data_IF_316624833462
#
_entry.id   IF_316624833462
#
_cell.length_a   1.000
_cell.length_b   1.000
_cell.length_c   1.000
_cell.angle_alpha   90.00
_cell.angle_beta   90.00
_cell.angle_gamma   90.00
#
_symmetry.space_group_name_H-M   'P 1'
#
loop_
_entity.id
_entity.type
_entity.pdbx_description
1 polymer ?
#
# COMPACT_ATOMS: atom_id res chain seq x y z
N UNK A 1 -0.81 -34.45 -0.28
CA UNK A 1 -1.27 -33.00 -0.76
C UNK A 1 -0.50 -31.83 -0.46
N UNK A 2 -0.37 -30.91 -1.29
CA UNK A 2 -0.11 -29.62 -0.69
C UNK A 2 -0.73 -28.68 -1.63
N UNK A 3 -1.37 -27.47 -0.66
CA UNK A 3 -1.87 -26.15 -0.90
C UNK A 3 -0.95 -25.17 -1.77
N UNK A 4 -0.99 -24.50 -2.50
CA UNK A 4 -0.24 -23.19 -3.02
C UNK A 4 -1.34 -22.32 -3.83
N UNK A 5 -0.17 -21.61 -4.21
CA UNK A 5 -0.79 -20.23 -5.04
C UNK A 5 -1.93 -19.86 -4.10
N UNK A 6 -1.87 -19.73 -2.94
CA UNK A 6 -3.23 -19.08 -2.06
C UNK A 6 -2.81 -17.60 -2.58
N UNK A 7 -4.39 -16.77 -3.20
CA UNK A 7 -4.84 -15.33 -3.10
C UNK A 7 -6.12 -15.02 -2.41
N UNK A 8 -5.79 -13.63 -2.25
CA UNK A 8 -6.81 -13.05 -2.47
C UNK A 8 -7.48 -11.71 -3.17
N UNK A 9 -8.62 -11.67 -3.55
CA UNK A 9 -9.12 -10.91 -4.96
C UNK A 9 -7.92 -11.17 -5.87
N UNK A 10 -7.51 -12.14 -6.28
CA UNK A 10 -5.71 -12.60 -7.38
C UNK A 10 -4.98 -12.15 -6.91
N UNK A 11 -4.45 -11.17 -5.34
CA UNK A 11 -3.15 -10.64 -4.88
C UNK A 11 -2.86 -11.64 -4.30
N UNK A 12 -1.60 -11.70 -3.83
CA UNK A 12 -0.76 -12.40 -3.35
C UNK A 12 -0.54 -11.48 -2.24
N UNK A 13 -0.98 -11.82 -0.37
CA UNK A 13 -0.88 -10.67 0.84
C UNK A 13 -0.61 -9.46 0.70
N UNK A 14 -2.15 -9.11 -0.52
CA UNK A 14 -1.99 -7.53 0.14
C UNK A 14 -1.99 -6.79 0.73
N UNK A 15 -1.43 -5.49 0.54
CA UNK A 15 -1.17 -4.59 2.03
C UNK A 15 -1.85 -3.12 1.63
N UNK A 16 -3.11 -2.65 1.99
CA UNK A 16 -3.47 -1.36 1.77
C UNK A 16 -4.76 -1.59 0.82
N UNK A 17 -4.99 -2.76 0.38
CA UNK A 17 -6.05 -2.45 -0.72
C UNK A 17 -7.67 -2.44 -0.54
N UNK A 18 -8.93 -1.73 -1.17
CA UNK A 18 -10.02 -2.14 -1.16
C UNK A 18 -10.42 -3.48 -1.00
N UNK A 19 -10.62 -4.01 -0.02
CA UNK A 19 -11.27 -5.93 -0.45
C UNK A 19 -12.76 -5.59 -0.33
N UNK A 20 -13.32 -5.15 -0.35
CA UNK A 20 -14.90 -5.36 0.21
C UNK A 20 -15.93 -6.07 0.16
N UNK A 21 -15.21 -6.90 -0.99
CA UNK A 21 -15.66 -8.56 -1.07
C UNK A 21 -14.80 -9.63 -0.76
N UNK A 22 -13.71 -9.89 0.04
CA UNK A 22 -12.90 -10.44 0.20
C UNK A 22 -12.46 -12.57 -0.50
N UNK A 23 -12.29 -12.19 -1.63
CA UNK A 23 -12.73 -13.70 -2.02
C UNK A 23 -11.15 -14.37 -2.34
N UNK A 24 -11.33 -15.90 -1.79
CA UNK A 24 -9.71 -16.38 -1.91
C UNK A 24 -9.80 -17.54 -3.11
N UNK A 25 -8.60 -17.97 -3.45
CA UNK A 25 -8.35 -18.86 -4.47
C UNK A 25 -7.23 -19.58 -4.05
N UNK A 26 -7.21 -20.70 -4.41
CA UNK A 26 -5.72 -21.85 -3.86
C UNK A 26 -5.69 -22.85 -5.48
N UNK A 27 -4.44 -23.58 -5.00
CA UNK A 27 -4.42 -24.67 -6.11
C UNK A 27 -4.21 -26.05 -5.21
N UNK A 28 -4.44 -27.04 -4.47
CA UNK A 28 -4.08 -28.20 -4.19
C UNK A 28 -3.24 -29.09 -5.65
N UNK A 29 -2.08 -29.48 -5.22
CA UNK A 29 -1.28 -30.06 -5.76
C UNK A 29 -0.42 -31.26 -5.14
N UNK A 30 -0.22 -32.70 -5.55
CA UNK A 30 0.13 -33.88 -5.45
C UNK A 30 -1.25 -34.29 -4.84
N UNK A 31 -2.11 -34.24 -4.94
CA UNK A 31 -3.13 -35.15 -4.17
C UNK A 31 -3.19 -36.23 -4.44
N UNK A 32 -3.36 -37.49 -3.96
CA UNK A 32 -4.17 -38.77 -4.29
C UNK A 32 -5.28 -38.82 -5.22
N UNK A 33 -6.34 -38.44 -4.91
CA UNK A 33 -7.46 -38.14 -5.33
C UNK A 33 -7.28 -37.42 -6.82
N UNK A 34 -8.47 -37.23 -7.64
CA UNK A 34 -8.77 -36.41 -8.46
C UNK A 34 -9.61 -34.88 -8.54
N UNK A 35 -10.57 -35.07 -6.89
CA UNK A 35 -11.50 -34.17 -6.73
C UNK A 35 -11.52 -33.76 -5.48
N UNK A 36 -12.02 -32.32 -4.89
CA UNK A 36 -11.91 -31.65 -3.39
C UNK A 36 -13.81 -32.83 -3.18
N UNK A 37 -13.48 -32.77 -1.68
CA UNK A 37 -14.39 -33.51 -1.08
C UNK A 37 -15.04 -32.71 -0.16
N UNK A 38 -14.22 -31.56 0.58
CA UNK A 38 -14.51 -30.33 1.13
C UNK A 38 -13.04 -29.78 0.80
N UNK A 39 -13.50 -28.67 1.83
CA UNK A 39 -12.38 -27.62 2.08
C UNK A 39 -12.99 -26.92 3.40
N UNK A 40 -12.12 -26.63 4.06
CA UNK A 40 -12.58 -25.70 5.90
C UNK A 40 -11.31 -24.31 5.11
N UNK A 41 -11.93 -23.17 5.70
CA UNK A 41 -11.64 -22.05 5.85
C UNK A 41 -11.55 -21.23 6.89
N UNK A 42 -10.39 -20.73 7.38
CA UNK A 42 -9.91 -19.85 8.67
C UNK A 42 -9.94 -19.13 8.70
N UNK A 43 -9.88 -17.42 9.03
CA UNK A 43 -9.79 -16.30 9.13
C UNK A 43 -9.33 -15.67 10.59
N UNK A 44 -8.75 -15.16 10.74
CA UNK A 44 -8.50 -14.68 12.38
C UNK A 44 -7.72 -13.27 12.16
N UNK A 45 -8.13 -12.39 13.49
CA UNK A 45 -7.08 -11.18 13.68
C UNK A 45 -5.84 -11.47 14.31
N UNK A 46 -5.35 -13.03 14.35
CA UNK A 46 -4.04 -12.99 14.79
C UNK A 46 -3.50 -14.43 13.70
N UNK A 47 -2.06 -14.20 13.60
CA UNK A 47 -0.83 -15.13 12.90
C UNK A 47 -1.58 -16.91 13.90
N UNK A 48 -1.27 -16.49 14.85
CA UNK A 48 -1.44 -17.97 15.38
C UNK A 48 -3.10 -18.89 15.49
N UNK A 49 -4.01 -17.50 14.84
CA UNK A 49 -5.22 -18.25 14.94
C UNK A 49 -5.84 -18.44 16.35
N UNK A 50 -5.44 -17.62 17.63
CA UNK A 50 -5.69 -18.09 19.41
C UNK A 50 -7.30 -16.75 18.93
N UNK A 51 -7.30 -16.42 18.07
CA UNK A 51 -8.46 -14.81 17.55
C UNK A 51 -9.19 -15.13 16.01
N UNK A 52 -10.00 -16.26 16.38
CA UNK A 52 -10.67 -16.47 14.88
C UNK A 52 -11.84 -15.83 14.52
N UNK A 53 -11.87 -15.17 13.61
CA UNK A 53 -13.22 -14.56 13.41
C UNK A 53 -14.10 -14.95 12.43
N UNK A 54 -13.75 -16.03 11.67
CA UNK A 54 -14.51 -16.62 10.78
C UNK A 54 -13.59 -18.19 10.79
N UNK A 55 -14.56 -19.46 11.06
CA UNK A 55 -14.52 -20.56 10.59
C UNK A 55 -15.14 -21.46 9.70
N UNK A 56 -15.72 -21.57 8.45
CA UNK A 56 -16.38 -22.51 7.31
C UNK A 56 -16.70 -23.56 8.24
N UNK A 57 -16.02 -24.77 8.77
CA UNK A 57 -15.90 -26.06 9.18
C UNK A 57 -15.66 -26.29 7.94
N UNK A 58 -15.89 -28.36 7.63
CA UNK A 58 -15.94 -29.11 6.72
C UNK A 58 -17.24 -28.60 5.86
N UNK A 59 -17.09 -28.14 4.24
CA UNK A 59 -17.78 -27.81 4.06
C UNK A 59 -17.75 -27.83 1.77
N UNK A 60 -18.44 -28.97 1.51
CA UNK A 60 -18.30 -29.14 0.18
C UNK A 60 -18.64 -28.25 -1.04
N UNK A 61 -19.06 -26.67 -0.81
CA UNK A 61 -19.59 -26.19 -1.65
C UNK A 61 -18.06 -24.78 -1.45
N UNK A 62 -17.37 -25.15 -1.10
CA UNK A 62 -16.32 -24.28 -0.99
C UNK A 62 -15.03 -24.80 -2.62
N UNK A 63 -15.14 -23.29 -3.39
CA UNK A 63 -14.55 -24.05 -4.28
C UNK A 63 -13.33 -23.13 -4.00
N UNK A 64 -12.00 -24.07 -5.15
CA UNK A 64 -11.12 -23.44 -5.24
C UNK A 64 -10.32 -21.96 -6.06
N UNK A 65 -11.57 -21.58 -6.73
CA UNK A 65 -11.12 -20.59 -8.14
C UNK A 65 -11.53 -19.48 -7.29
N UNK A 66 -12.72 -19.13 -6.25
CA UNK A 66 -13.32 -17.86 -5.74
C UNK A 66 -14.27 -17.98 -4.90
N UNK A 67 -13.85 -18.67 -3.55
CA UNK A 67 -14.78 -18.34 -2.34
C UNK A 67 -15.37 -17.38 -1.66
N UNK A 68 -16.08 -16.44 -1.58
CA UNK A 68 -16.04 -15.40 -0.98
C UNK A 68 -15.98 -15.63 0.32
N UNK A 69 -15.74 -14.52 1.20
CA UNK A 69 -15.37 -14.54 2.66
C UNK A 69 -16.61 -13.69 3.12
N UNK A 70 -17.56 -14.62 4.00
CA UNK A 70 -18.87 -14.00 4.08
C UNK A 70 -18.38 -13.37 5.68
N UNK A 71 -17.11 -12.46 5.62
CA UNK A 71 -17.07 -11.59 6.89
C UNK A 71 -17.03 -9.96 6.82
N UNK A 72 -17.33 -9.06 7.82
CA UNK A 72 -17.07 -7.73 7.69
C UNK A 72 -15.69 -7.26 7.81
N UNK A 73 -15.33 -6.64 7.34
CA UNK A 73 -13.51 -6.08 7.24
C UNK A 73 -14.00 -4.76 7.99
N UNK A 74 -12.41 -4.03 8.67
CA UNK A 74 -12.93 -3.11 9.14
C UNK A 74 -11.35 -2.14 8.55
N UNK A 75 -11.39 -0.86 8.32
CA UNK A 75 -10.05 -0.55 7.40
C UNK A 75 -8.97 -0.59 8.52
N UNK A 76 -7.33 -0.55 7.49
CA UNK A 76 -6.38 -0.52 7.91
C UNK A 76 -6.12 -1.94 9.18
N UNK A 77 -7.02 -3.50 8.89
CA UNK A 77 -6.61 -3.81 9.98
C UNK A 77 -6.63 -4.97 8.88
N UNK A 78 -5.16 -6.37 9.40
CA UNK A 78 -4.68 -7.34 8.91
C UNK A 78 -5.49 -8.42 9.62
N UNK A 79 -5.57 -9.43 8.34
CA UNK A 79 -6.34 -10.08 8.79
C UNK A 79 -5.44 -11.58 8.05
N UNK A 80 -5.24 -13.18 8.91
CA UNK A 80 -4.25 -13.99 8.44
C UNK A 80 -5.82 -14.90 8.08
N UNK A 81 -5.03 -15.89 6.80
CA UNK A 81 -6.29 -17.13 6.14
C UNK A 81 -5.15 -18.10 6.48
N UNK A 82 -6.42 -19.20 6.67
CA UNK A 82 -5.89 -20.72 5.72
C UNK A 82 -7.00 -21.67 5.40
N UNK A 83 -6.77 -22.33 4.49
CA UNK A 83 -7.70 -23.44 4.60
C UNK A 83 -7.46 -25.12 3.91
N UNK A 84 -8.00 -25.97 4.16
CA UNK A 84 -7.54 -26.94 4.80
C UNK A 84 -8.09 -27.29 3.43
N UNK A 85 -8.02 -28.74 2.76
CA UNK A 85 -8.88 -29.05 1.78
C UNK A 85 -8.71 -30.90 2.08
N UNK A 86 -9.45 -31.90 1.63
CA UNK A 86 -9.36 -33.11 1.67
C UNK A 86 -10.01 -33.60 0.26
N UNK A 87 -9.00 -34.39 -0.44
CA UNK A 87 -9.92 -35.32 -1.70
C UNK A 87 -10.79 -36.29 -0.89
N UNK A 88 -11.23 -36.85 -1.98
CA UNK A 88 -11.89 -38.07 -1.92
C UNK A 88 -11.37 -39.26 -1.09
N UNK A 89 -10.24 -39.80 -1.36
CA UNK A 89 -9.43 -40.38 -0.55
C UNK A 89 -9.13 -40.50 0.61
N UNK A 90 -9.57 -39.09 0.85
CA UNK A 90 -9.17 -38.85 2.20
C UNK A 90 -7.37 -38.05 2.37
N UNK A 91 -6.90 -37.76 1.54
CA UNK A 91 -6.06 -37.22 1.24
C UNK A 91 -5.87 -35.43 1.57
N UNK A 92 -5.24 -35.36 2.73
CA UNK A 92 -6.13 -33.80 3.15
C UNK A 92 -3.95 -33.29 3.95
N UNK A 93 -4.70 -32.19 3.66
CA UNK A 93 -3.61 -30.60 3.92
C UNK A 93 -4.25 -29.67 4.39
N UNK A 94 -3.63 -28.85 5.23
CA UNK A 94 -3.95 -27.03 5.63
C UNK A 94 -2.69 -26.82 4.45
N UNK A 95 -2.85 -25.10 4.18
CA UNK A 95 -2.16 -24.46 3.56
C UNK A 95 -0.93 -23.74 4.45
N UNK A 96 -0.11 -22.88 3.88
CA UNK A 96 0.62 -22.36 5.17
C UNK A 96 -0.47 -20.50 5.26
N UNK A 97 -0.16 -20.38 6.16
CA UNK A 97 -1.44 -18.78 6.88
C UNK A 97 -0.65 -18.10 5.69
N UNK A 98 -1.68 -17.12 5.49
CA UNK A 98 -1.29 -16.20 4.42
C UNK A 98 -1.98 -14.57 4.96
N UNK A 99 -1.88 -13.71 4.20
CA UNK A 99 -2.26 -12.50 5.37
C UNK A 99 -3.14 -11.75 3.93
N UNK A 100 -3.83 -10.64 4.82
CA UNK A 100 -4.18 -9.52 3.67
C UNK A 100 -4.66 -8.21 4.83
N UNK A 101 -4.24 -6.99 4.38
CA UNK A 101 -4.39 -6.09 5.22
C UNK A 101 -5.03 -5.02 4.43
N UNK A 102 -6.32 -4.25 4.48
CA UNK A 102 -7.26 -3.17 4.19
C UNK A 102 -7.06 -2.70 3.80
N UNK A 103 -7.44 -1.43 2.87
CA UNK A 103 -6.98 0.09 2.96
C UNK A 103 -7.59 0.68 3.95
N UNK A 104 -7.50 2.51 4.27
CA UNK A 104 -7.81 3.47 4.67
C UNK A 104 -9.46 3.44 4.52
N UNK A 105 -9.81 2.69 3.59
CA UNK A 105 -11.40 3.03 2.75
C UNK A 105 -12.08 1.69 2.81
N UNK A 106 -12.50 1.02 3.04
CA UNK A 106 -13.09 0.13 2.62
C UNK A 106 -14.68 0.74 2.48
N UNK A 107 -15.28 -0.30 1.70
CA UNK A 107 -16.54 0.26 1.51
C UNK A 107 -17.44 0.73 2.72
N UNK A 108 -17.62 1.43 2.14
CA UNK A 108 -19.10 2.03 3.81
C UNK A 108 -18.19 2.47 5.09
N UNK A 109 -16.98 2.50 4.93
CA UNK A 109 -16.68 2.49 6.59
C UNK A 109 -14.88 2.91 6.26
N UNK A 110 -15.00 4.74 6.07
CA UNK A 110 -13.51 4.84 5.45
C UNK A 110 -13.33 6.24 6.82
N UNK A 111 -11.82 5.91 6.90
CA UNK A 111 -10.85 6.49 7.87
C UNK A 111 -10.81 7.60 6.71
N UNK A 112 -11.29 8.97 7.46
CA UNK A 112 -10.70 10.55 7.61
C UNK A 112 -8.96 10.62 7.46
N UNK A 113 -8.43 11.32 6.60
CA UNK A 113 -7.46 11.90 6.26
C UNK A 113 -7.54 13.50 7.40
N UNK A 114 -6.44 13.10 8.19
CA UNK A 114 -6.04 13.80 9.30
C UNK A 114 -4.84 15.10 8.55
N UNK A 115 -3.84 14.24 7.86
CA UNK A 115 -3.03 15.12 6.89
C UNK A 115 -3.42 16.07 6.35
N UNK A 116 -2.62 17.02 5.83
CA UNK A 116 -3.05 18.37 4.86
C UNK A 116 -2.09 17.59 3.59
N UNK A 117 -2.47 18.32 2.40
CA UNK A 117 -2.05 18.28 1.17
C UNK A 117 -1.06 19.96 1.36
N UNK A 118 0.24 19.27 0.87
CA UNK A 118 1.38 20.39 1.08
C UNK A 118 1.80 20.49 -0.33
N UNK A 119 2.02 21.44 -0.98
CA UNK A 119 2.78 21.72 -2.38
C UNK A 119 4.02 22.67 -1.99
N UNK A 120 5.49 22.21 -2.77
CA UNK A 120 6.42 22.52 -2.59
C UNK A 120 6.20 23.95 -3.45
N UNK A 121 6.99 25.44 -2.49
CA UNK A 121 6.90 26.26 -3.34
C UNK A 121 8.09 26.47 -4.11
N UNK A 122 8.63 25.75 -5.01
CA UNK A 122 9.56 25.44 -6.43
C UNK A 122 9.16 26.40 -7.10
N UNK A 123 10.01 27.05 -8.13
CA UNK A 123 9.55 27.83 -9.24
C UNK A 123 9.11 26.57 -10.92
N UNK A 124 8.22 27.32 -11.22
CA UNK A 124 8.04 26.74 -12.34
C UNK A 124 8.47 25.86 -13.39
N UNK A 125 8.36 24.45 -13.25
CA UNK A 125 8.85 23.51 -14.23
C UNK A 125 10.00 23.00 -12.89
N UNK A 126 10.20 23.27 -11.85
CA UNK A 126 11.28 22.57 -11.46
C UNK A 126 11.01 21.03 -10.36
N UNK A 127 11.78 19.79 -10.31
CA UNK A 127 10.96 19.28 -9.40
C UNK A 127 11.65 19.53 -8.45
N UNK A 128 11.12 18.74 -6.91
CA UNK A 128 10.90 19.02 -5.95
C UNK A 128 11.00 17.72 -4.47
N UNK A 129 11.62 18.05 -3.98
CA UNK A 129 12.14 17.09 -2.82
C UNK A 129 10.92 17.26 -1.50
N UNK A 130 9.85 16.69 -1.07
CA UNK A 130 9.49 17.42 0.39
C UNK A 130 9.99 16.18 1.62
N UNK A 131 9.96 16.93 2.68
CA UNK A 131 10.71 16.22 3.77
C UNK A 131 10.21 16.30 4.93
N UNK A 132 10.49 15.86 6.10
CA UNK A 132 10.41 15.85 7.62
C UNK A 132 11.11 15.02 8.54
N UNK A 133 11.77 15.27 9.24
CA UNK A 133 12.82 14.25 10.34
C UNK A 133 11.21 14.09 11.46
N UNK A 134 11.31 13.14 11.37
CA UNK A 134 10.38 12.54 12.65
C UNK A 134 11.19 12.19 13.89
N UNK A 135 10.39 11.74 15.51
CA UNK A 135 11.87 10.96 16.26
C UNK A 135 10.50 10.59 16.77
N UNK A 136 11.11 9.41 17.05
CA UNK A 136 11.00 8.15 17.71
C UNK A 136 11.09 7.57 18.49
N UNK A 137 10.59 7.61 19.95
CA UNK A 137 10.72 7.62 21.28
C UNK A 137 10.80 6.26 21.66
N UNK A 138 9.60 5.19 21.24
CA UNK A 138 9.23 3.98 22.16
C UNK A 138 9.00 3.33 20.74
N UNK A 139 9.28 1.95 21.58
CA UNK A 139 9.27 0.68 20.81
C UNK A 139 8.06 0.86 19.82
N UNK A 140 8.31 1.04 18.25
CA UNK A 140 7.52 0.59 17.46
C UNK A 140 6.71 -0.86 17.38
N UNK A 141 5.80 -1.37 17.94
CA UNK A 141 4.94 -2.82 17.02
C UNK A 141 4.51 -2.93 15.66
N UNK A 142 4.11 -1.19 15.06
CA UNK A 142 3.47 -1.84 13.69
C UNK A 142 3.68 0.22 12.87
N UNK A 143 4.20 0.02 11.78
CA UNK A 143 3.35 1.28 11.30
C UNK A 143 3.36 1.35 10.28
N UNK A 144 2.39 2.45 9.21
CA UNK A 144 1.69 2.36 8.27
C UNK A 144 2.06 3.53 7.78
N UNK A 145 2.43 3.69 6.37
CA UNK A 145 2.43 5.25 5.66
C UNK A 145 1.12 4.64 4.78
N UNK A 146 0.82 5.62 4.72
CA UNK A 146 -0.66 6.17 2.98
C UNK A 146 -0.36 7.21 2.66
N UNK A 147 0.03 7.00 1.53
CA UNK A 147 0.93 8.46 0.16
C UNK A 147 -0.16 8.69 -0.91
N UNK A 148 -0.41 9.91 -1.08
CA UNK A 148 -0.91 10.17 -2.54
C UNK A 148 -0.07 11.61 -2.99
N UNK A 149 0.09 11.19 -4.43
CA UNK A 149 0.96 12.45 -4.92
C UNK A 149 -0.05 13.16 -6.19
N UNK A 150 0.24 14.19 -6.43
CA UNK A 150 -0.91 14.69 -7.74
C UNK A 150 1.12 15.42 -8.28
N UNK A 151 1.01 14.32 -9.62
CA UNK A 151 2.31 13.88 -9.82
C UNK A 151 2.64 12.38 -9.26
N UNK A 152 3.96 12.30 -9.74
CA UNK A 152 4.47 11.00 -9.38
C UNK A 152 5.41 11.22 -8.30
N UNK A 153 5.76 10.03 -7.52
CA UNK A 153 6.32 10.90 -6.86
C UNK A 153 7.60 8.91 -6.27
N UNK A 154 8.33 9.15 -5.50
CA UNK A 154 9.27 8.29 -4.84
C UNK A 154 9.24 8.29 -3.55
N UNK A 155 9.33 7.50 -2.79
CA UNK A 155 9.08 7.82 -0.88
C UNK A 155 10.54 7.22 -0.55
N UNK A 156 11.33 7.68 -0.26
CA UNK A 156 12.53 7.75 0.69
C UNK A 156 12.13 7.62 2.28
N UNK A 157 12.55 6.21 2.95
CA UNK A 157 13.14 6.55 4.31
C UNK A 157 14.19 6.26 4.75
N UNK A 158 15.07 7.46 5.98
CA UNK A 158 16.49 7.41 5.92
C UNK A 158 17.40 7.51 4.78
N UNK A 159 17.00 7.86 3.49
CA UNK A 159 17.66 7.85 2.37
C UNK A 159 17.03 6.17 1.33
N UNK A 160 16.82 5.41 1.98
CA UNK A 160 16.19 4.09 1.65
C UNK A 160 15.27 4.36 0.87
N UNK A 161 15.31 3.75 -0.47
CA UNK A 161 13.75 4.06 -1.45
C UNK A 161 13.03 2.78 -0.87
N UNK A 162 11.39 3.05 -0.57
CA UNK A 162 10.54 2.26 -0.06
C UNK A 162 10.15 1.61 -1.40
N UNK A 163 9.56 0.31 -1.48
CA UNK A 163 8.67 -0.33 -2.21
C UNK A 163 9.65 -0.26 -3.50
N UNK A 164 9.17 -1.53 -4.93
CA UNK A 164 10.00 -1.92 -5.82
C UNK A 164 9.05 -0.93 -6.94
N UNK A 165 8.05 -0.21 -6.55
CA UNK A 165 7.37 -0.07 -7.59
C UNK A 165 7.52 1.40 -7.99
N UNK A 166 7.35 1.60 -9.47
CA UNK A 166 7.24 2.76 -10.28
C UNK A 166 6.38 3.41 -10.79
N UNK A 167 6.69 4.59 -11.04
CA UNK A 167 5.93 5.23 -11.76
C UNK A 167 4.41 5.88 -11.14
N UNK A 168 4.61 5.48 -9.65
CA UNK A 168 3.11 5.80 -8.57
C UNK A 168 3.04 7.22 -8.55
N UNK A 169 1.66 7.80 -7.91
CA UNK A 169 0.35 6.34 -8.09
C UNK A 169 0.20 5.76 -9.33
N UNK A 170 0.43 5.76 -10.19
CA UNK A 170 -0.18 5.52 -11.49
C UNK A 170 -1.10 6.40 -12.71
N UNK A 171 -1.77 6.10 -13.33
CA UNK A 171 -2.34 6.98 -13.97
C UNK A 171 -4.07 6.76 -13.15
N UNK A 172 -4.47 8.19 -12.98
CA UNK A 172 -6.32 7.66 -12.60
C UNK A 172 -6.46 9.03 -13.18
N UNK A 173 -7.82 9.29 -13.39
CA UNK A 173 -8.60 10.60 -13.69
C UNK A 173 -8.81 11.18 -12.54
N UNK A 174 -7.55 12.10 -12.48
CA UNK A 174 -7.40 13.05 -10.85
C UNK A 174 -8.88 13.85 -11.08
N UNK A 175 -9.98 14.20 -11.72
CA UNK A 175 -10.96 15.04 -11.60
C UNK A 175 -12.16 14.25 -10.97
N UNK A 176 -11.90 12.77 -10.98
CA UNK A 176 -13.25 11.56 -10.45
C UNK A 176 -12.58 11.45 -9.24
N UNK A 177 -11.50 10.81 -8.94
CA UNK A 177 -10.72 9.84 -8.29
C UNK A 177 -8.87 9.60 -8.31
N UNK A 178 -8.36 9.50 -6.75
CA UNK A 178 -7.22 9.51 -6.29
C UNK A 178 -6.44 8.10 -5.67
N UNK A 179 -5.41 7.98 -6.29
CA UNK A 179 -4.65 6.50 -5.73
C UNK A 179 -4.08 6.67 -4.51
N UNK A 180 -4.04 6.37 -3.50
CA UNK A 180 -3.01 6.39 -2.61
C UNK A 180 -2.28 4.91 -2.37
N UNK A 181 -1.24 4.70 -1.95
CA UNK A 181 -0.21 3.87 -1.59
C UNK A 181 -0.10 3.96 0.00
N UNK A 182 -0.03 2.09 0.36
CA UNK A 182 0.49 2.05 1.57
C UNK A 182 1.40 1.12 1.69
N UNK A 183 2.22 1.33 2.51
CA UNK A 183 3.79 1.36 3.10
C UNK A 183 4.00 0.55 4.02
N UNK A 184 4.80 -0.48 4.55
CA UNK A 184 4.79 -1.36 5.59
C UNK A 184 6.06 -0.33 6.17
N UNK A 185 6.58 0.65 7.45
CA UNK A 185 7.69 0.93 7.42
C UNK A 185 7.89 0.36 8.47
N UNK A 186 9.67 0.46 8.60
CA UNK A 186 10.29 -0.17 9.85
C UNK A 186 11.16 1.43 10.42
N UNK A 187 10.53 2.16 11.26
CA UNK A 187 10.97 2.82 11.79
C UNK A 187 11.77 3.00 13.04
N UNK A 188 12.90 3.35 12.78
CA UNK A 188 14.17 3.25 14.31
C UNK A 188 13.67 4.11 15.27
N UNK A 189 14.50 3.25 16.37
CA UNK A 189 14.53 4.64 17.45
C UNK A 189 15.00 5.98 17.32
N UNK A 190 15.08 6.91 17.49
CA UNK A 190 15.32 8.20 17.59
C UNK A 190 14.89 8.62 15.85
N UNK A 191 15.78 9.73 15.44
CA UNK A 191 15.44 10.21 14.01
C UNK A 191 15.28 9.57 12.91
N UNK A 192 14.25 9.47 12.02
CA UNK A 192 13.82 9.07 10.92
C UNK A 192 13.44 10.60 9.92
N UNK A 193 13.87 10.03 8.73
CA UNK A 193 13.74 10.86 7.75
C UNK A 193 13.15 10.90 6.65
N UNK A 194 11.80 10.74 6.14
CA UNK A 194 10.57 11.35 5.38
C UNK A 194 10.84 11.99 4.53
N UNK A 195 11.20 11.37 3.16
CA UNK A 195 11.38 11.77 2.08
C UNK A 195 10.85 11.34 0.33
N UNK A 196 9.61 12.41 -0.26
CA UNK A 196 9.42 12.27 -1.35
C UNK A 196 9.54 13.11 -2.14
N UNK A 197 10.44 12.41 -2.91
CA UNK A 197 10.78 13.25 -4.86
C UNK A 197 9.45 13.01 -5.53
N UNK A 198 9.50 14.78 -5.97
CA UNK A 198 8.08 14.55 -6.78
C UNK A 198 8.24 14.80 -8.13
N UNK A 199 7.83 14.15 -9.23
CA UNK A 199 7.77 14.12 -10.33
C UNK A 199 6.53 14.95 -11.46
N UNK A 200 6.53 15.42 -12.72
CA UNK A 200 5.48 15.86 -13.23
C UNK A 200 4.11 14.47 -13.60
N UNK A 201 4.53 13.42 -14.16
CA UNK A 201 4.01 12.81 -14.75
C UNK A 201 2.49 12.90 -14.94
N UNK A 202 1.19 12.18 -15.29
CA UNK A 202 0.17 11.87 -16.00
C UNK A 202 -0.44 13.43 -15.64
N UNK A 203 -0.17 13.79 -14.15
CA UNK A 203 -1.02 15.27 -13.63
C UNK A 203 -0.18 16.39 -14.16
N UNK A 204 0.89 16.56 -14.22
CA UNK A 204 1.47 17.97 -14.76
C UNK A 204 1.88 17.78 -15.91
N UNK A 205 2.71 16.28 -16.46
CA UNK A 205 3.62 16.04 -17.39
C UNK A 205 3.09 16.18 -18.86
N UNK A 206 3.68 16.08 -19.80
CA UNK A 206 3.02 16.40 -21.08
C UNK A 206 3.04 14.48 -21.62
N UNK A 207 1.56 14.46 -22.13
CA UNK A 207 1.14 13.27 -22.57
C UNK A 207 0.11 13.22 -23.55
N UNK A 208 -0.13 12.13 -24.08
CA UNK A 208 -1.41 11.75 -24.95
C UNK A 208 -1.43 12.33 -26.55
N UNK A 209 -2.52 12.30 -27.01
CA UNK A 209 -2.27 12.60 -28.76
C UNK A 209 -2.17 14.29 -29.15
N UNK A 210 -2.30 15.46 -27.66
CA UNK A 210 -2.28 16.54 -28.01
C UNK A 210 -1.21 17.00 -27.46
N UNK A 211 -0.19 16.22 -26.92
CA UNK A 211 1.08 16.11 -26.01
C UNK A 211 0.70 17.39 -25.32
N UNK A 212 -0.34 18.04 -24.27
CA UNK A 212 -0.94 19.26 -24.00
C UNK A 212 -0.21 18.84 -22.14
N UNK A 213 1.06 19.88 -21.58
CA UNK A 213 0.86 19.89 -20.14
C UNK A 213 0.32 20.53 -19.31
N UNK A 214 0.08 20.35 -18.05
CA UNK A 214 -0.64 20.79 -16.82
C UNK A 214 -2.43 20.02 -17.44
N UNK A 215 -2.57 19.08 -17.28
CA UNK A 215 -3.61 18.57 -18.24
C UNK A 215 -4.93 18.32 -16.76
N UNK A 216 -4.39 18.61 -15.35
CA UNK A 216 -4.67 18.30 -14.26
C UNK A 216 -4.90 19.44 -12.83
N UNK A 217 -3.37 19.55 -13.63
CA UNK A 217 -2.68 20.92 -12.35
C UNK A 217 -1.54 21.86 -12.95
N UNK A 218 -1.22 22.13 -12.55
CA UNK A 218 0.04 23.27 -12.55
C UNK A 218 1.14 22.91 -11.63
N UNK A 219 0.82 22.45 -10.68
CA UNK A 219 2.04 22.34 -9.44
C UNK A 219 1.93 20.71 -8.55
N UNK A 220 2.88 20.42 -8.23
CA UNK A 220 2.69 19.03 -7.41
C UNK A 220 2.66 18.94 -6.47
N UNK A 221 1.55 18.42 -5.60
CA UNK A 221 1.66 18.17 -4.32
C UNK A 221 1.00 16.93 -3.39
N UNK A 222 1.56 16.53 -2.21
CA UNK A 222 1.72 14.96 -1.21
C UNK A 222 0.88 15.37 -0.46
N UNK A 223 0.48 14.25 -0.31
CA UNK A 223 -0.87 13.95 1.23
C UNK A 223 0.25 12.88 1.62
N UNK A 224 0.63 12.82 2.75
CA UNK A 224 0.85 11.72 3.47
C UNK A 224 0.76 11.51 5.35
N UNK A 225 0.31 10.43 5.11
CA UNK A 225 -0.15 9.85 6.92
C UNK A 225 0.42 9.03 7.25
N UNK A 226 1.03 8.67 8.48
CA UNK A 226 1.44 7.58 8.77
C UNK A 226 1.07 7.56 10.16
N UNK A 227 0.53 6.34 10.21
CA UNK A 227 -0.02 5.50 11.68
C UNK A 227 1.21 4.67 12.22
N UNK A 228 1.25 5.12 13.33
CA UNK A 228 2.59 4.26 14.33
C UNK A 228 1.48 3.81 15.63
N UNK A 229 1.61 2.20 15.94
CA UNK A 229 1.08 1.67 17.10
C UNK A 229 2.77 1.28 17.42
N UNK A 230 2.85 1.41 19.27
CA UNK A 230 3.78 1.28 19.78
C UNK A 230 3.65 -0.23 21.08
N UNK A 231 4.90 -0.68 20.85
CA UNK A 231 4.18 -1.49 21.99
C UNK A 231 3.58 -1.34 23.13
N UNK A 232 3.56 -0.21 23.75
CA UNK A 232 2.88 -0.09 24.78
C UNK A 232 1.30 0.09 24.31
N UNK A 233 1.38 -0.24 23.06
CA UNK A 233 -0.60 0.10 22.99
C UNK A 233 -0.83 1.22 22.46
N UNK A 234 -0.01 2.40 22.35
CA UNK A 234 -0.27 3.46 22.15
C UNK A 234 0.13 4.00 21.29
N UNK A 235 -0.96 4.68 20.97
CA UNK A 235 -1.19 5.15 18.88
C UNK A 235 -0.46 6.64 18.43
N UNK A 236 -0.13 7.24 17.31
CA UNK A 236 0.05 8.12 16.91
C UNK A 236 0.44 8.33 15.56
N UNK A 237 -0.29 9.04 14.93
CA UNK A 237 -0.80 9.83 13.55
C UNK A 237 0.28 10.92 13.25
N UNK A 238 1.12 11.12 12.34
CA UNK A 238 2.14 12.25 11.67
C UNK A 238 1.61 12.30 10.32
N UNK A 239 1.45 13.53 9.86
CA UNK A 239 0.80 13.69 8.81
C UNK A 239 1.73 15.06 7.60
N UNK A 240 1.32 15.14 7.00
CA UNK A 240 1.91 16.09 6.33
C UNK A 240 0.97 17.74 6.44
N UNK A 241 2.11 18.52 6.78
CA UNK A 241 1.39 20.03 7.05
C UNK A 241 2.07 21.22 6.79
N UNK A 242 2.92 22.06 7.42
CA UNK A 242 3.29 23.58 6.87
C UNK A 242 4.40 23.27 7.91
N UNK A 243 4.56 22.38 8.59
CA UNK A 243 6.29 22.33 9.29
C UNK A 243 7.23 21.17 8.21
N UNK A 244 6.60 20.49 7.08
CA UNK A 244 6.85 19.79 6.24
C UNK A 244 8.11 20.93 5.13
N UNK A 245 9.26 20.70 5.00
CA UNK A 245 10.65 21.28 4.23
C UNK A 245 10.54 21.00 2.82
N UNK A 246 10.88 21.48 1.60
CA UNK A 246 10.81 21.34 0.20
C UNK A 246 12.11 22.04 0.11
N UNK A 247 13.01 20.75 -0.50
CA UNK A 247 14.16 21.32 -1.65
C UNK A 247 14.37 21.41 -2.69
N UNK A 248 15.08 22.02 -3.53
CA UNK A 248 15.24 21.27 -5.15
C UNK A 248 15.39 19.68 -5.44
N UNK A 249 15.41 19.74 -6.54
CA UNK A 249 15.83 17.97 -6.65
C UNK A 249 16.82 18.09 -7.40
N UNK A 250 18.13 16.94 -7.48
CA UNK A 250 18.90 17.31 -9.08
C UNK A 250 18.09 16.95 -10.41
N UNK A 251 17.03 16.53 -10.45
CA UNK A 251 15.92 16.17 -11.06
C UNK A 251 14.83 17.64 -11.84
N UNK A 252 16.06 17.97 -12.74
CA UNK A 252 15.75 19.43 -12.97
C UNK A 252 14.62 19.29 -14.27
N UNK A 253 14.15 18.53 -14.83
CA UNK A 253 13.08 17.57 -15.60
C UNK A 253 12.58 16.61 -15.97
N UNK A 254 11.46 15.84 -15.65
CA UNK A 254 10.86 14.75 -15.84
C UNK A 254 9.67 14.91 -16.96
N UNK A 255 9.16 14.00 -17.77
CA UNK A 255 8.10 13.37 -18.47
C UNK A 255 7.98 11.86 -18.72
N UNK A 256 6.64 11.80 -18.84
CA UNK A 256 6.38 10.44 -19.48
C UNK A 256 7.06 9.83 -20.95
N UNK A 257 6.78 11.14 -21.72
CA UNK A 257 7.35 10.65 -23.08
C UNK A 257 9.00 11.12 -23.34
N UNK A 258 9.25 12.26 -22.55
CA UNK A 258 10.72 12.94 -22.57
C UNK A 258 11.63 12.21 -22.02
N UNK A 259 11.26 11.24 -20.98
CA UNK A 259 12.23 10.55 -19.94
C UNK A 259 12.50 11.75 -18.36
N UNK A 260 13.91 11.39 -18.20
CA UNK A 260 14.26 12.26 -17.20
C UNK A 260 15.58 13.39 -17.31
N UNK A 261 15.97 14.75 -17.21
CA UNK A 261 17.02 15.14 -17.08
C UNK A 261 17.59 15.19 -15.62
N UNK A 262 18.92 14.45 -15.50
CA UNK A 262 19.62 14.84 -13.84
C UNK A 262 20.96 15.62 -14.13
N UNK A 263 20.69 16.81 -13.04
CA UNK A 263 22.08 17.11 -12.90
C UNK A 263 22.73 17.42 -12.11
N UNK A 264 24.26 16.51 -12.05
CA UNK A 264 25.42 16.27 -10.54
C UNK A 264 25.19 17.77 -10.20
N UNK A 265 25.32 18.71 -11.01
CA UNK A 265 25.94 20.00 -10.59
C UNK A 265 25.01 20.41 -9.65
N UNK A 266 23.78 20.68 -9.49
CA UNK A 266 23.08 21.31 -8.78
C UNK A 266 23.03 21.12 -7.27
N UNK A 267 23.21 22.32 -6.45
CA UNK A 267 23.65 22.25 -4.87
C UNK A 267 21.47 22.04 -4.60
N UNK A 268 22.00 21.14 -3.79
CA UNK A 268 20.36 20.81 -3.02
C UNK A 268 20.35 20.85 -1.71
N UNK A 269 21.69 21.57 -1.26
CA UNK A 269 21.97 21.41 0.35
C UNK A 269 20.80 22.65 0.87
N UNK A 270 20.11 23.13 0.37
CA UNK A 270 18.87 24.60 0.38
C UNK A 270 17.77 24.18 0.21
N UNK A 271 17.08 24.05 2.06
CA UNK A 271 15.76 24.06 2.13
C UNK A 271 15.16 25.35 1.85
N UNK A 272 13.76 25.48 1.19
CA UNK A 272 12.55 26.51 1.13
C UNK A 272 11.78 25.73 1.78
#
# INVERSE_FOLDING_TARGET
MKIKHLKINHLTNPLGYDLANPTISYVAEQAAGKRQAFAQVQVSLKEDFSEILYDSGENDSIVSTGFELPIALSPMTRYYWKVRVADERSDEAWSDVQWFETAKTVTGNDCAWQAKWIKPQAEKNMQAAVWQDIEITKPVAKARAYMIGLGLYEFYLNGEKQGDECLLPGFCDYDSWLQYQTYELQLAKGKNRLELLLGDGWYKGRYGMRVKSENYGESLAALVEIHIRYEDGTEEIIGTDETWKARKSRIVSSGIYSGEVYDTTLDISEAF
#
